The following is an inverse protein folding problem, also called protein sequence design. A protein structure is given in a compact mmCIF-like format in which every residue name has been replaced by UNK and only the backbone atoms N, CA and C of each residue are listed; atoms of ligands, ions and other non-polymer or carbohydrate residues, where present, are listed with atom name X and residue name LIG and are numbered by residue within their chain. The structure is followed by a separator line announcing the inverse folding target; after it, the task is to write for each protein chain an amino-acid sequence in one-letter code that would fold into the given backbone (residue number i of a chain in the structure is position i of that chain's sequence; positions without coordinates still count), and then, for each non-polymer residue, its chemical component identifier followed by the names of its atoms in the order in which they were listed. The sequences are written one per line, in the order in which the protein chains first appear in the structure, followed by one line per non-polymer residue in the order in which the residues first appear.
data_IF_282665697704
#
_entry.id   IF_282665697704
#
_cell.length_a   1.000
_cell.length_b   1.000
_cell.length_c   1.000
_cell.angle_alpha   90.00
_cell.angle_beta   90.00
_cell.angle_gamma   90.00
#
_symmetry.space_group_name_H-M   'P 1'
#
loop_
_entity.id
_entity.type
_entity.pdbx_description
1 polymer ?
#
# COMPACT_ATOMS: atom_id res chain seq x y z
N UNK A 1 24.35 -0.66 15.46
CA UNK A 1 24.13 -0.56 17.27
C UNK A 1 24.85 0.73 17.26
N UNK A 2 24.53 1.86 16.67
CA UNK A 2 25.78 2.83 16.75
C UNK A 2 25.20 4.16 17.76
N UNK A 3 24.11 4.23 18.71
CA UNK A 3 23.77 5.12 19.28
C UNK A 3 24.02 5.36 20.92
N UNK A 4 24.52 3.77 21.31
CA UNK A 4 24.52 3.94 22.70
C UNK A 4 23.39 3.64 23.84
N UNK A 5 22.16 3.53 23.15
CA UNK A 5 21.57 3.88 24.18
C UNK A 5 19.81 3.40 23.09
N UNK A 6 18.69 3.82 24.37
CA UNK A 6 16.82 3.94 23.75
C UNK A 6 16.91 4.76 22.59
N UNK A 7 16.12 4.41 21.13
CA UNK A 7 15.90 5.23 20.30
C UNK A 7 14.65 4.83 19.99
N UNK A 8 13.84 6.09 19.74
CA UNK A 8 12.38 5.78 19.40
C UNK A 8 12.63 6.29 17.47
N UNK A 9 11.73 5.17 16.86
CA UNK A 9 11.81 5.30 15.10
C UNK A 9 10.87 6.88 15.06
N UNK A 10 11.53 7.59 14.56
CA UNK A 10 10.93 8.69 14.19
C UNK A 10 11.19 9.92 14.63
N UNK A 11 12.06 9.78 16.06
CA UNK A 11 12.66 10.76 17.12
C UNK A 11 13.01 12.09 16.03
N UNK A 12 13.86 11.58 15.19
CA UNK A 12 14.54 12.85 14.66
C UNK A 12 13.97 13.44 13.37
N UNK A 13 13.14 12.21 12.42
CA UNK A 13 12.63 13.02 11.16
C UNK A 13 10.76 12.94 11.38
N UNK A 14 10.02 13.04 12.31
CA UNK A 14 9.00 12.62 12.57
C UNK A 14 7.98 11.42 11.93
N UNK A 15 8.46 10.31 11.30
CA UNK A 15 8.28 9.44 10.81
C UNK A 15 8.04 8.22 11.78
N UNK A 16 7.56 8.25 12.70
CA UNK A 16 6.69 7.30 13.35
C UNK A 16 6.24 6.43 13.31
N UNK A 17 6.20 5.46 13.84
CA UNK A 17 5.30 3.81 13.67
C UNK A 17 4.47 3.64 15.13
N UNK A 18 3.08 3.48 14.93
CA UNK A 18 2.53 3.49 15.69
C UNK A 18 2.14 1.81 16.01
N UNK A 19 2.42 1.52 16.59
CA UNK A 19 2.38 -0.07 17.42
C UNK A 19 0.83 -0.46 16.94
N UNK A 20 0.16 -1.70 16.38
CA UNK A 20 -1.04 -2.24 16.40
C UNK A 20 -0.86 -3.21 17.18
N UNK A 21 -0.14 -4.16 16.76
CA UNK A 21 0.01 -5.35 17.34
C UNK A 21 1.35 -6.40 17.64
N UNK A 22 1.85 -7.14 18.35
CA UNK A 22 3.21 -7.38 18.76
C UNK A 22 3.02 -9.04 18.80
N UNK A 23 3.51 -9.81 18.02
CA UNK A 23 3.11 -11.38 18.31
C UNK A 23 4.55 -11.49 18.54
N UNK A 24 5.60 -12.82 19.41
CA UNK A 24 6.17 -13.01 19.16
C UNK A 24 6.40 -14.45 18.27
N UNK A 25 7.67 -15.15 17.91
CA UNK A 25 7.59 -16.00 17.22
C UNK A 25 7.58 -17.89 18.00
N UNK A 26 7.92 -19.07 17.69
CA UNK A 26 7.60 -20.22 18.70
C UNK A 26 8.42 -20.56 19.63
N UNK A 27 9.42 -20.07 19.94
CA UNK A 27 10.26 -20.14 20.68
C UNK A 27 10.83 -18.62 20.85
N UNK A 28 10.12 -17.72 20.32
CA UNK A 28 10.22 -16.31 20.89
C UNK A 28 11.74 -15.36 20.88
N UNK A 29 12.61 -15.66 20.13
CA UNK A 29 13.65 -15.25 19.60
C UNK A 29 13.39 -13.75 18.75
N UNK A 30 12.31 -14.23 18.20
CA UNK A 30 12.18 -13.16 17.20
C UNK A 30 10.50 -12.30 17.30
N UNK A 31 10.84 -10.77 17.33
CA UNK A 31 8.85 -10.41 17.31
C UNK A 31 8.81 -9.73 16.09
N UNK A 32 7.34 -9.72 15.54
CA UNK A 32 6.42 -8.96 14.55
C UNK A 32 5.84 -8.02 15.05
N UNK A 33 6.61 -7.08 14.59
CA UNK A 33 5.56 -5.69 15.13
C UNK A 33 4.41 -4.80 13.82
N UNK A 34 3.32 -5.56 13.83
CA UNK A 34 2.10 -4.57 13.45
C UNK A 34 2.32 -3.37 13.69
N UNK A 35 2.37 -2.80 12.63
CA UNK A 35 2.54 -1.09 13.08
C UNK A 35 1.74 -0.35 11.89
N UNK A 36 1.54 1.16 12.11
CA UNK A 36 0.88 1.87 11.53
C UNK A 36 2.05 2.90 10.60
N UNK A 37 2.26 3.49 9.46
CA UNK A 37 3.49 4.77 9.64
C UNK A 37 2.94 5.66 9.83
N UNK A 38 3.47 6.79 9.96
CA UNK A 38 3.10 8.17 10.14
C UNK A 38 4.20 8.74 9.52
N UNK A 39 3.92 8.87 8.33
CA UNK A 39 5.29 8.90 6.16
C UNK A 39 5.79 8.10 6.70
N UNK A 40 6.96 7.93 5.98
CA UNK A 40 7.81 7.03 5.20
C UNK A 40 8.60 6.39 5.88
N UNK A 41 8.75 5.48 5.79
CA UNK A 41 9.43 4.21 7.11
C UNK A 41 11.29 4.63 6.88
N UNK A 42 11.45 4.51 5.50
CA UNK A 42 12.44 4.74 4.70
C UNK A 42 13.26 5.92 4.71
N UNK A 43 14.51 5.53 5.23
CA UNK A 43 15.25 7.70 5.37
C UNK A 43 15.63 8.09 3.83
N UNK A 44 15.28 6.99 2.56
CA UNK A 44 14.96 7.35 1.24
C UNK A 44 13.71 8.04 0.46
N UNK A 45 12.81 8.53 2.25
CA UNK A 45 11.42 8.43 1.11
C UNK A 45 10.35 7.80 1.11
N UNK A 46 11.18 6.16 0.41
CA UNK A 46 10.16 5.15 0.08
C UNK A 46 9.35 4.55 1.66
N UNK A 47 8.30 4.18 1.18
CA UNK A 47 7.54 3.44 2.14
C UNK A 47 8.29 2.21 2.93
N UNK A 48 9.41 1.40 2.42
CA UNK A 48 9.68 0.10 3.21
C UNK A 48 11.47 0.78 2.91
N UNK A 49 12.42 -0.01 3.74
CA UNK A 49 13.81 -0.26 3.54
C UNK A 49 14.10 -0.70 2.34
N UNK A 50 13.02 -2.23 1.72
CA UNK A 50 13.27 -2.94 0.84
C UNK A 50 12.19 -2.88 -0.43
N UNK A 51 12.56 -1.53 -0.60
CA UNK A 51 11.92 -0.76 -2.10
C UNK A 51 11.31 -1.28 -3.46
N UNK A 52 12.33 -2.29 -3.39
CA UNK A 52 12.26 -3.22 -5.23
C UNK A 52 11.96 -4.59 -4.22
N UNK A 53 11.06 -5.09 -3.32
CA UNK A 53 10.86 -6.15 -3.12
C UNK A 53 8.90 -5.63 -3.52
N UNK A 54 8.61 -6.11 -4.70
CA UNK A 54 6.96 -6.29 -4.72
C UNK A 54 6.54 -7.05 -3.72
N UNK A 55 5.54 -6.19 -3.56
CA UNK A 55 4.50 -6.66 -2.62
C UNK A 55 3.78 -7.62 -2.42
N UNK A 56 4.24 -9.28 -2.61
CA UNK A 56 3.47 -10.31 -2.86
C UNK A 56 2.01 -10.57 -2.82
N UNK A 57 1.43 -11.40 -3.79
CA UNK A 57 -0.25 -11.29 -3.68
C UNK A 57 -0.56 -10.32 -3.34
N UNK A 58 -2.07 -10.24 -2.69
CA UNK A 58 -2.99 -9.24 -2.05
C UNK A 58 -1.72 -7.76 -1.71
N UNK A 59 -0.49 -8.02 -1.42
CA UNK A 59 0.33 -6.47 -1.46
C UNK A 59 0.36 -6.14 -2.32
N UNK A 60 0.06 -6.38 -3.81
CA UNK A 60 0.39 -5.69 -5.09
C UNK A 60 -0.93 -4.84 -4.78
N UNK A 61 -2.22 -5.47 -4.55
CA UNK A 61 -3.27 -4.70 -4.75
C UNK A 61 -3.55 -3.20 -3.61
N UNK A 62 -2.94 -3.22 -2.26
CA UNK A 62 -2.85 -2.47 -1.73
C UNK A 62 -1.25 -1.81 -1.91
N UNK A 63 -0.72 -1.54 -2.74
CA UNK A 63 0.67 -0.66 -3.71
C UNK A 63 -0.74 -0.11 -4.65
N UNK A 64 -1.02 -1.07 -5.73
CA UNK A 64 -2.48 0.07 -6.58
C UNK A 64 -2.90 0.65 -5.75
N UNK A 65 -3.51 0.67 -5.41
CA UNK A 65 -4.47 1.63 -4.12
C UNK A 65 -3.96 3.11 -3.69
N UNK A 66 -2.48 2.60 -3.30
CA UNK A 66 -2.12 3.83 -2.77
C UNK A 66 -1.44 4.83 -3.89
N UNK A 67 -1.01 4.07 -5.46
CA UNK A 67 -0.86 4.49 -6.51
C UNK A 67 -1.82 5.28 -7.54
N UNK A 68 -3.15 4.46 -6.90
CA UNK A 68 -4.33 5.47 -7.42
C UNK A 68 -4.50 6.89 -6.68
N UNK A 69 -4.32 6.74 -5.38
CA UNK A 69 -4.60 7.90 -4.73
C UNK A 69 -3.41 8.93 -4.85
N UNK A 70 -2.24 8.62 -5.14
CA UNK A 70 -1.50 9.22 -5.33
C UNK A 70 -1.65 9.81 -6.83
N UNK A 71 -2.62 9.39 -7.96
CA UNK A 71 -2.56 9.68 -8.95
C UNK A 71 -3.80 10.57 -9.15
N UNK A 72 -4.84 10.93 -8.21
CA UNK A 72 -5.94 11.02 -8.11
C UNK A 72 -6.31 12.50 -9.01
N UNK A 73 -5.25 13.46 -8.65
CA UNK A 73 -5.24 14.77 -9.60
C UNK A 73 -4.40 15.25 -10.11
N UNK A 74 -3.90 14.13 -10.92
CA UNK A 74 -2.78 14.26 -12.11
C UNK A 74 -3.97 14.80 -13.33
N UNK A 75 -3.17 14.79 -14.46
CA UNK A 75 -3.95 14.43 -15.86
C UNK A 75 -4.05 13.14 -16.29
N UNK A 76 -3.54 12.07 -15.52
CA UNK A 76 -3.55 10.75 -16.22
C UNK A 76 -4.76 10.10 -16.25
N UNK A 77 -4.98 8.92 -16.83
CA UNK A 77 -6.28 8.22 -16.72
C UNK A 77 -7.12 8.02 -15.61
N UNK A 78 -6.66 7.86 -14.21
CA UNK A 78 -6.68 7.49 -13.32
C UNK A 78 -7.70 8.95 -12.40
N UNK A 79 -6.93 10.29 -12.47
CA UNK A 79 -7.31 11.74 -12.69
C UNK A 79 -8.68 11.74 -13.10
N UNK A 80 -8.75 11.27 -14.55
CA UNK A 80 -9.95 11.76 -15.71
C UNK A 80 -11.10 10.78 -14.98
N UNK A 81 -10.75 9.98 -14.63
CA UNK A 81 -11.92 8.83 -14.27
C UNK A 81 -12.41 9.39 -13.03
N UNK A 82 -11.40 9.87 -12.03
CA UNK A 82 -12.10 9.89 -10.71
C UNK A 82 -13.18 11.25 -11.05
N UNK A 83 -12.56 12.29 -11.79
CA UNK A 83 -13.13 13.46 -12.37
C UNK A 83 -14.81 13.68 -12.81
N UNK A 84 -14.46 12.18 -13.22
CA UNK A 84 -16.26 12.01 -14.20
C UNK A 84 -16.77 11.32 -13.04
N UNK A 85 -16.61 11.17 -11.84
CA UNK A 85 -17.38 11.04 -10.82
C UNK A 85 -18.06 9.97 -10.44
N UNK A 86 -18.67 9.45 -9.23
CA UNK A 86 -19.49 8.21 -9.34
C UNK A 86 -20.06 7.11 -10.07
N UNK A 87 -20.96 8.59 -10.79
CA UNK A 87 -21.39 7.02 -12.45
C UNK A 87 -20.90 7.37 -13.22
N UNK A 88 -19.88 7.77 -13.26
CA UNK A 88 -18.43 7.67 -14.85
C UNK A 88 -17.92 6.26 -14.26
N UNK A 89 -17.51 6.19 -13.20
CA UNK A 89 -16.80 4.98 -12.49
C UNK A 89 -17.53 3.64 -12.57
N UNK A 90 -18.47 3.74 -11.94
CA UNK A 90 -19.29 2.73 -11.91
C UNK A 90 -20.14 1.70 -13.35
N UNK A 91 -19.94 2.85 -14.60
CA UNK A 91 -20.16 2.80 -15.12
C UNK A 91 -19.30 2.13 -15.94
N UNK A 92 -17.81 1.84 -15.84
CA UNK A 92 -16.77 0.96 -16.30
C UNK A 92 -16.53 0.05 -15.63
N UNK A 93 -16.80 0.13 -14.27
CA UNK A 93 -16.64 -1.31 -13.44
C UNK A 93 -17.91 -1.90 -14.12
N UNK A 94 -19.16 -1.49 -14.40
CA UNK A 94 -20.05 -2.05 -15.08
C UNK A 94 -19.60 -3.10 -16.83
N UNK A 95 -18.91 -2.22 -17.50
CA UNK A 95 -18.10 -2.58 -18.97
C UNK A 95 -17.12 -3.96 -18.10
N UNK A 96 -16.29 -3.42 -17.80
CA UNK A 96 -15.04 -4.26 -17.50
C UNK A 96 -15.65 -5.77 -16.65
N UNK A 97 -16.87 -5.67 -16.00
CA UNK A 97 -17.34 -6.60 -15.27
C UNK A 97 -17.53 -7.94 -16.18
N UNK A 98 -18.42 -7.07 -17.40
CA UNK A 98 -19.54 -8.02 -18.48
C UNK A 98 -18.20 -8.52 -19.39
N UNK A 99 -17.42 -7.75 -19.95
CA UNK A 99 -16.25 -7.71 -20.81
C UNK A 99 -15.50 -9.10 -19.68
N UNK A 100 -15.19 -9.38 -18.68
CA UNK A 100 -14.95 -10.40 -17.98
C UNK A 100 -15.36 -11.72 -17.60
N UNK A 101 -16.76 -11.64 -17.58
CA UNK A 101 -17.68 -12.37 -17.59
C UNK A 101 -17.78 -13.55 -18.64
N UNK A 102 -18.05 -12.69 -19.74
CA UNK A 102 -17.91 -12.89 -21.09
C UNK A 102 -16.91 -13.48 -21.63
N UNK A 103 -15.44 -13.30 -21.10
CA UNK A 103 -14.03 -13.61 -21.39
C UNK A 103 -13.90 -15.36 -20.60
N UNK A 104 -14.70 -15.46 -19.35
CA UNK A 104 -14.82 -16.43 -18.74
C UNK A 104 -15.69 -17.59 -19.44
N UNK A 105 -16.92 -17.28 -19.75
CA UNK A 105 -17.93 -18.01 -20.62
C UNK A 105 -17.57 -18.30 -21.49
N UNK A 106 -16.65 -17.62 -22.62
CA UNK A 106 -16.26 -18.02 -23.89
C UNK A 106 -15.21 -18.77 -23.90
N UNK A 107 -14.09 -19.36 -22.71
CA UNK A 107 -13.31 -19.54 -22.69
C UNK A 107 -13.77 -21.54 -22.04
N UNK A 108 -13.60 -22.42 -23.01
CA UNK A 108 -13.69 -23.81 -23.25
C UNK A 108 -13.04 -23.76 -24.44
#
# INVERSE_FOLDING_TARGET
RSRGGRWRKGETSGHRLRVVSIEADCDSDAILLKVEPMGPACHRGTASCFADAAAPGIGRLGLLERTIGERSTGDGYTARLLQGGARRIAQKVGEEGVETALAGAGGG
#
